data_IF_068207007795
#
_entry.id   IF_068207007795
#
_cell.length_a   1.000
_cell.length_b   1.000
_cell.length_c   1.000
_cell.angle_alpha   90.00
_cell.angle_beta   90.00
_cell.angle_gamma   90.00
#
_symmetry.space_group_name_H-M   'P 1'
#
loop_
_entity.id
_entity.type
_entity.pdbx_description
1 polymer ?
#
# COMPACT_ATOMS: atom_id res chain seq x y z
N UNK A 1 -34.70 12.88 -32.30
CA UNK A 1 -32.93 13.26 -32.62
C UNK A 1 -32.06 11.81 -31.82
N UNK A 2 -31.20 11.21 -32.25
CA UNK A 2 -31.37 9.63 -31.98
C UNK A 2 -30.50 9.83 -31.11
N UNK A 3 -29.74 10.86 -30.58
CA UNK A 3 -28.55 10.64 -29.77
C UNK A 3 -28.55 9.89 -28.26
N UNK A 4 -29.53 10.84 -28.02
CA UNK A 4 -29.90 10.65 -26.10
C UNK A 4 -29.97 8.84 -25.43
N UNK A 5 -29.92 7.97 -26.61
CA UNK A 5 -30.26 6.53 -26.53
C UNK A 5 -29.40 5.64 -26.32
N UNK A 6 -28.10 5.99 -27.00
CA UNK A 6 -27.24 5.65 -27.04
C UNK A 6 -26.01 4.81 -25.40
N UNK A 7 -25.84 5.84 -24.93
CA UNK A 7 -24.80 6.11 -23.87
C UNK A 7 -25.38 4.92 -22.56
N UNK A 8 -26.42 4.60 -22.29
CA UNK A 8 -27.24 3.77 -20.77
C UNK A 8 -26.81 2.47 -21.30
N UNK A 9 -26.26 1.89 -22.66
CA UNK A 9 -25.99 0.65 -22.97
C UNK A 9 -24.68 0.29 -22.77
N UNK A 10 -23.46 0.79 -22.97
CA UNK A 10 -22.15 0.86 -22.65
C UNK A 10 -21.58 0.66 -21.02
N UNK A 11 -22.48 0.88 -20.05
CA UNK A 11 -22.23 0.73 -18.70
C UNK A 11 -22.82 -0.58 -17.91
N UNK A 12 -23.90 -0.90 -18.92
CA UNK A 12 -24.26 -3.00 -18.28
C UNK A 12 -23.56 -3.81 -18.89
N UNK A 13 -22.68 -3.88 -20.02
CA UNK A 13 -22.30 -4.93 -20.85
C UNK A 13 -20.94 -5.12 -19.60
N UNK A 14 -20.08 -4.55 -18.66
CA UNK A 14 -19.12 -5.07 -18.45
C UNK A 14 -18.90 -5.57 -16.90
N UNK A 15 -20.40 -5.90 -16.28
CA UNK A 15 -20.47 -6.31 -15.48
C UNK A 15 -20.66 -8.04 -15.70
N UNK A 16 -21.04 -8.54 -16.55
CA UNK A 16 -21.48 -9.58 -17.16
C UNK A 16 -20.52 -11.14 -17.85
N UNK A 17 -19.59 -10.58 -17.48
CA UNK A 17 -18.15 -11.15 -17.48
C UNK A 17 -17.34 -12.09 -16.69
N UNK A 18 -17.76 -12.50 -15.70
CA UNK A 18 -17.10 -13.50 -14.37
C UNK A 18 -18.06 -14.24 -13.79
N UNK A 19 -19.40 -15.26 -14.92
CA UNK A 19 -19.76 -16.43 -13.97
C UNK A 19 -19.44 -17.21 -14.95
N UNK A 20 -19.21 -18.57 -15.25
CA UNK A 20 -18.72 -19.17 -15.82
C UNK A 20 -17.27 -19.72 -16.21
N UNK A 21 -16.19 -20.51 -15.73
CA UNK A 21 -15.81 -21.65 -16.28
C UNK A 21 -14.93 -22.22 -15.05
N UNK A 22 -14.35 -23.51 -14.90
CA UNK A 22 -14.59 -24.58 -13.74
C UNK A 22 -13.48 -24.74 -13.18
N UNK A 23 -13.74 -25.05 -11.84
CA UNK A 23 -13.11 -25.44 -10.92
C UNK A 23 -12.20 -26.79 -11.58
N UNK A 24 -11.02 -26.79 -11.22
CA UNK A 24 -9.91 -28.04 -11.19
C UNK A 24 -9.11 -27.79 -10.35
N UNK A 25 -9.52 -28.65 -9.63
CA UNK A 25 -8.20 -29.44 -8.48
C UNK A 25 -7.58 -29.18 -7.76
N UNK A 26 -8.31 -29.22 -6.38
CA UNK A 26 -7.56 -29.65 -5.32
C UNK A 26 -5.98 -30.30 -5.28
N UNK A 27 -5.03 -30.44 -5.21
CA UNK A 27 -3.68 -30.97 -4.65
C UNK A 27 -4.11 -30.63 -3.40
N UNK A 28 -3.86 -31.42 -2.38
CA UNK A 28 -3.41 -31.90 -0.75
C UNK A 28 -2.05 -32.14 -1.14
N UNK A 29 -1.67 -31.12 -0.37
CA UNK A 29 0.17 -31.03 -0.06
C UNK A 29 0.01 -31.50 1.39
N UNK A 30 0.41 -32.61 1.93
CA UNK A 30 0.81 -33.77 2.91
C UNK A 30 1.48 -32.76 4.32
N UNK A 31 0.97 -32.47 5.22
CA UNK A 31 1.98 -32.10 6.67
C UNK A 31 3.51 -32.52 6.37
N UNK A 32 4.49 -31.17 6.16
CA UNK A 32 5.36 -31.53 6.22
C UNK A 32 5.45 -31.31 8.12
N UNK A 33 5.95 -31.95 9.15
CA UNK A 33 6.74 -31.38 10.09
C UNK A 33 8.15 -31.17 9.95
N UNK A 34 7.66 -29.51 9.45
CA UNK A 34 9.43 -28.49 10.10
C UNK A 34 9.67 -28.56 11.22
N UNK A 35 10.38 -28.91 11.88
CA UNK A 35 11.36 -28.84 13.01
C UNK A 35 12.18 -27.45 12.59
N UNK A 36 11.53 -26.00 12.93
CA UNK A 36 12.43 -25.15 12.48
C UNK A 36 13.37 -25.11 13.84
N UNK A 37 14.50 -24.79 13.78
CA UNK A 37 15.59 -24.65 14.86
C UNK A 37 14.79 -23.46 15.24
N UNK A 38 14.80 -22.91 16.74
CA UNK A 38 14.55 -22.29 17.89
C UNK A 38 16.05 -21.23 18.09
N UNK A 39 16.50 -20.80 17.05
CA UNK A 39 18.09 -19.97 16.84
C UNK A 39 17.81 -18.77 15.80
N UNK A 40 16.41 -17.86 15.28
CA UNK A 40 17.02 -16.77 15.33
C UNK A 40 15.65 -15.75 15.18
N UNK A 41 15.58 -15.58 16.54
CA UNK A 41 14.87 -14.83 17.14
C UNK A 41 15.48 -13.90 18.72
N UNK A 42 16.78 -13.10 18.18
CA UNK A 42 17.86 -12.18 19.34
C UNK A 42 18.31 -11.58 18.50
N UNK A 43 17.95 -10.96 17.80
CA UNK A 43 18.75 -9.28 17.86
C UNK A 43 18.44 -8.01 18.78
N UNK A 44 19.00 -8.02 19.76
CA UNK A 44 18.44 -6.99 20.26
C UNK A 44 18.54 -5.66 19.76
N UNK A 45 17.23 -4.83 19.84
CA UNK A 45 17.24 -3.20 19.09
C UNK A 45 18.71 -2.68 20.05
N UNK A 46 19.42 -2.42 19.52
CA UNK A 46 20.57 -1.16 19.84
C UNK A 46 20.04 0.13 19.82
N UNK A 47 19.93 0.48 21.33
CA UNK A 47 19.97 1.99 21.56
C UNK A 47 21.16 2.82 20.71
N UNK A 48 20.36 4.19 20.88
CA UNK A 48 21.20 5.47 20.17
C UNK A 48 22.04 5.42 18.98
N UNK A 49 21.34 5.49 17.93
CA UNK A 49 21.96 6.29 17.20
C UNK A 49 20.74 6.85 16.03
N UNK A 50 20.58 7.45 15.38
CA UNK A 50 20.28 8.35 14.20
C UNK A 50 19.63 7.11 13.22
N UNK A 51 18.09 6.98 13.06
CA UNK A 51 17.58 5.69 11.76
C UNK A 51 18.66 6.25 10.64
N UNK A 52 19.18 5.02 10.08
CA UNK A 52 20.55 4.86 9.33
C UNK A 52 19.69 4.63 7.90
N UNK A 53 18.36 4.51 7.75
CA UNK A 53 17.61 4.20 6.68
C UNK A 53 16.37 4.48 6.52
N UNK A 54 15.70 5.10 5.60
CA UNK A 54 14.01 4.66 5.55
C UNK A 54 13.60 3.73 5.90
N UNK A 55 14.13 2.53 5.82
CA UNK A 55 13.29 1.18 6.36
C UNK A 55 13.05 1.34 7.99
N UNK A 56 14.45 1.81 8.64
CA UNK A 56 14.27 1.76 9.96
C UNK A 56 13.12 3.10 10.00
N UNK A 57 13.28 4.33 9.90
CA UNK A 57 12.65 5.51 10.01
C UNK A 57 11.13 4.67 10.16
N UNK A 58 10.45 4.49 8.44
CA UNK A 58 9.67 3.30 8.71
C UNK A 58 8.97 2.54 9.70
N UNK A 59 9.85 1.92 10.30
CA UNK A 59 9.39 0.80 11.01
C UNK A 59 9.36 1.11 12.57
N UNK A 60 9.70 2.13 12.90
CA UNK A 60 10.29 2.95 14.09
C UNK A 60 8.77 3.80 14.72
N UNK A 61 8.30 4.55 13.49
CA UNK A 61 6.84 5.09 13.19
C UNK A 61 5.64 4.30 13.24
N UNK A 62 5.80 3.01 12.19
CA UNK A 62 4.92 1.66 11.80
C UNK A 62 4.42 1.41 13.01
N UNK A 63 5.69 1.06 14.59
CA UNK A 63 5.19 0.77 15.82
C UNK A 63 4.50 1.35 16.23
N UNK A 64 4.52 2.62 16.12
CA UNK A 64 3.84 3.87 16.98
C UNK A 64 2.42 3.42 16.67
N UNK A 65 1.68 2.61 15.55
CA UNK A 65 0.23 2.52 14.74
C UNK A 65 -0.08 1.21 15.32
N UNK A 66 -1.63 0.69 16.00
CA UNK A 66 -1.84 -0.49 15.80
C UNK A 66 -2.67 -0.76 14.65
N UNK A 67 -3.29 0.18 14.26
CA UNK A 67 -4.10 0.01 12.89
C UNK A 67 -3.81 -0.70 11.57
N UNK A 68 -3.76 -1.58 11.00
CA UNK A 68 -3.48 -1.91 9.25
C UNK A 68 -4.37 -1.13 8.58
N UNK A 69 -4.00 -0.82 7.62
CA UNK A 69 -4.49 -0.51 6.34
C UNK A 69 -5.45 -1.80 5.85
N UNK A 70 -6.51 -1.36 5.58
CA UNK A 70 -7.46 -2.42 4.64
C UNK A 70 -7.18 -3.24 3.60
N UNK A 71 -7.44 -4.18 2.84
CA UNK A 71 -7.35 -5.14 2.26
C UNK A 71 -8.70 -5.52 1.26
N UNK A 72 -7.96 -5.81 -0.42
CA UNK A 72 -9.40 -5.56 -1.12
C UNK A 72 -9.73 -7.40 -1.10
N UNK A 73 -10.68 -7.94 -1.41
CA UNK A 73 -10.50 -9.59 -1.87
C UNK A 73 -9.10 -10.37 -2.14
N UNK A 74 -8.55 -9.34 -3.29
CA UNK A 74 -6.87 -9.70 -4.12
C UNK A 74 -5.95 -9.40 -3.31
N UNK A 75 -6.11 -9.35 -1.57
CA UNK A 75 -4.84 -9.02 -1.29
C UNK A 75 -4.23 -7.80 -1.15
N UNK A 76 -4.93 -6.59 -2.14
CA UNK A 76 -4.62 -5.10 -2.94
C UNK A 76 -4.68 -4.57 -1.51
N UNK A 77 -3.93 -4.04 -0.88
CA UNK A 77 -4.16 -2.73 -0.12
C UNK A 77 -4.77 -1.49 -0.52
N UNK A 78 -5.92 -1.11 0.54
CA UNK A 78 -7.10 -0.13 0.48
C UNK A 78 -5.86 1.28 1.49
N UNK A 79 -5.97 2.70 0.87
CA UNK A 79 -5.26 3.55 1.58
C UNK A 79 -6.53 4.58 1.10
N UNK A 80 -6.94 4.81 2.17
CA UNK A 80 -7.75 6.54 2.18
C UNK A 80 -6.46 7.65 2.45
N UNK A 81 -7.25 8.38 1.49
CA UNK A 81 -5.97 9.91 1.77
C UNK A 81 -7.24 10.44 3.19
N UNK A 82 -5.98 11.06 4.41
CA UNK A 82 -6.22 11.61 5.31
C UNK A 82 -6.09 13.18 5.19
N UNK A 83 -5.10 13.52 4.51
CA UNK A 83 -4.74 14.91 4.31
C UNK A 83 -4.19 15.41 3.37
N UNK A 84 -4.46 16.53 2.58
CA UNK A 84 -3.85 17.59 2.20
C UNK A 84 -2.66 17.41 1.28
N UNK A 85 -1.82 16.89 2.60
CA UNK A 85 -0.60 16.82 2.54
C UNK A 85 0.28 15.71 2.24
N UNK A 86 -0.70 14.50 1.63
CA UNK A 86 -0.07 13.61 1.30
C UNK A 86 0.09 13.39 0.04
N UNK A 87 1.38 12.86 -0.61
CA UNK A 87 1.42 12.70 -2.00
C UNK A 87 1.43 11.24 -2.35
N UNK A 88 1.60 10.94 -3.65
CA UNK A 88 1.79 9.70 -4.38
C UNK A 88 2.59 9.17 -3.95
N UNK A 89 4.03 9.89 -3.80
CA UNK A 89 5.29 9.47 -3.23
C UNK A 89 5.62 9.38 -1.75
N UNK A 90 4.69 10.00 -1.17
CA UNK A 90 4.76 9.85 0.31
C UNK A 90 4.20 8.45 0.67
N UNK A 91 2.81 8.29 -0.47
CA UNK A 91 2.27 7.15 0.37
C UNK A 91 2.84 5.77 -0.76
N UNK A 92 3.98 5.90 -1.27
CA UNK A 92 4.41 5.12 -1.96
C UNK A 92 5.74 4.34 -1.19
N UNK A 93 6.33 4.91 -0.20
CA UNK A 93 7.56 5.08 0.18
C UNK A 93 7.04 4.39 1.60
N UNK A 94 5.70 4.88 2.39
CA UNK A 94 5.60 4.46 3.67
C UNK A 94 5.61 2.86 2.94
N UNK A 95 4.37 2.40 1.75
CA UNK A 95 3.95 1.20 2.04
C UNK A 95 4.48 0.11 1.02
N UNK A 96 5.84 0.49 0.03
CA UNK A 96 7.12 -0.11 -0.69
C UNK A 96 7.81 -0.20 -0.52
N UNK A 97 7.91 1.36 0.94
CA UNK A 97 9.62 1.33 1.03
C UNK A 97 10.59 2.26 0.00
N UNK A 98 9.40 2.43 -1.52
CA UNK A 98 10.49 2.89 -2.41
C UNK A 98 9.43 3.85 -2.91
N UNK A 99 9.45 5.14 -3.21
CA UNK A 99 9.02 6.38 -3.59
C UNK A 99 8.98 6.23 -5.37
N UNK A 100 9.70 5.75 -6.02
CA UNK A 100 9.73 5.01 -7.66
C UNK A 100 8.83 4.70 -7.83
N UNK A 101 7.71 3.55 -7.16
CA UNK A 101 6.77 2.84 -6.93
C UNK A 101 5.81 3.81 -7.46
N UNK A 102 5.89 4.72 -6.98
CA UNK A 102 4.29 5.92 -7.07
C UNK A 102 4.07 5.80 -8.69
N UNK A 103 5.10 5.98 -9.60
CA UNK A 103 4.43 5.39 -11.32
C UNK A 103 3.46 4.45 -11.59
N UNK A 104 4.17 3.70 -10.91
CA UNK A 104 2.80 2.20 -10.68
C UNK A 104 1.71 2.20 -10.37
N UNK A 105 2.06 2.90 -8.80
CA UNK A 105 0.99 2.75 -8.37
C UNK A 105 -0.43 4.33 -8.72
N UNK A 106 0.50 4.75 -9.59
CA UNK A 106 -0.59 6.09 -10.51
C UNK A 106 -1.12 5.64 -11.42
N UNK A 107 -0.23 4.14 -12.47
CA UNK A 107 -1.42 3.48 -13.28
C UNK A 107 -2.38 2.98 -13.03
N UNK A 108 -2.25 2.17 -11.72
CA UNK A 108 -2.90 1.14 -11.49
C UNK A 108 -4.42 1.83 -11.38
N UNK A 109 -4.26 3.48 -10.16
CA UNK A 109 -5.03 3.42 -9.72
C UNK A 109 -6.12 4.67 -10.96
N UNK A 110 -5.55 4.82 -12.27
CA UNK A 110 -6.28 5.59 -13.06
C UNK A 110 -5.24 7.34 -13.05
N UNK A 111 -4.99 7.48 -11.90
CA UNK A 111 -3.97 9.04 -11.65
C UNK A 111 -2.79 9.13 -12.46
N UNK A 112 -2.54 11.20 -12.82
CA UNK A 112 -1.37 11.29 -13.16
C UNK A 112 -0.68 11.56 -11.55
N UNK A 113 0.85 11.75 -11.51
CA UNK A 113 1.88 11.69 -10.85
C UNK A 113 1.87 13.35 -9.92
N UNK A 114 1.49 13.72 -10.49
CA UNK A 114 1.43 15.18 -9.75
C UNK A 114 0.26 15.89 -9.99
N UNK A 115 -0.67 14.88 -10.00
CA UNK A 115 -2.48 15.49 -9.35
C UNK A 115 -2.39 15.28 -7.89
N UNK A 116 -3.35 16.33 -7.60
CA UNK A 116 -3.42 16.62 -5.97
C UNK A 116 -4.20 15.66 -5.28
N UNK A 117 -3.92 14.68 -4.64
CA UNK A 117 -5.10 14.45 -3.36
C UNK A 117 -5.73 14.47 -3.01
N UNK A 118 -6.91 14.36 -2.38
CA UNK A 118 -7.93 14.96 -2.10
C UNK A 118 -7.81 13.94 -0.76
N UNK A 119 -8.57 14.61 0.16
CA UNK A 119 -9.19 13.90 1.40
C UNK A 119 -10.35 12.94 1.23
N UNK A 120 -10.24 11.59 1.51
CA UNK A 120 -11.25 10.89 1.18
C UNK A 120 -11.06 10.33 -0.01
N UNK A 121 -9.91 10.11 -0.99
CA UNK A 121 -9.65 9.50 -1.94
C UNK A 121 -8.89 8.47 -1.99
N UNK A 122 -9.30 7.53 -2.73
CA UNK A 122 -9.13 5.71 -2.55
C UNK A 122 -7.63 5.53 -3.47
N UNK A 123 -6.85 5.45 -2.73
CA UNK A 123 -5.44 4.79 -3.44
C UNK A 123 -5.36 2.92 -3.52
N UNK A 124 -5.25 2.16 -4.35
CA UNK A 124 -5.05 0.91 -4.14
C UNK A 124 -3.39 0.60 -4.18
N UNK A 125 -2.87 0.09 -3.74
CA UNK A 125 -1.03 -0.34 -3.59
C UNK A 125 -1.26 -1.99 -3.73
N UNK A 126 -1.15 -2.12 -4.84
CA UNK A 126 -0.43 -3.53 -5.18
C UNK A 126 0.07 -4.48 -4.52
N UNK A 127 -0.72 -5.45 -3.72
CA UNK A 127 0.31 -6.60 -2.45
C UNK A 127 1.55 -6.94 -2.82
N UNK A 128 1.69 -6.96 -4.73
CA UNK A 128 3.24 -7.80 -4.66
C UNK A 128 4.02 -6.29 -4.20
N UNK A 129 3.82 -5.14 -3.90
CA UNK A 129 4.78 -3.69 -3.58
C UNK A 129 4.51 -3.51 -2.23
N UNK A 130 3.54 -4.56 -1.33
CA UNK A 130 3.27 -3.93 -0.39
C UNK A 130 4.62 -4.61 0.97
N UNK A 131 5.38 -3.49 1.50
CA UNK A 131 6.35 -3.61 2.40
C UNK A 131 5.74 -3.65 3.85
N UNK A 132 4.59 -2.19 4.06
CA UNK A 132 4.38 -2.25 5.45
C UNK A 132 2.73 -2.32 5.24
N UNK A 133 2.11 -2.34 5.91
CA UNK A 133 0.60 -2.99 6.11
C UNK A 133 -0.21 -2.15 7.17
N UNK A 134 1.24 -0.74 8.32
CA UNK A 134 0.14 -0.09 8.62
C UNK A 134 0.01 0.79 7.83
N UNK A 135 -1.68 1.44 8.10
CA UNK A 135 -2.52 2.48 8.27
C UNK A 135 -1.31 4.09 8.41
N UNK A 136 -1.12 4.75 7.03
CA UNK A 136 -0.82 6.06 7.13
C UNK A 136 -1.62 6.70 7.33
N UNK A 137 -1.54 7.30 8.77
CA UNK A 137 -2.71 8.91 8.83
C UNK A 137 -1.96 9.97 8.64
N UNK A 138 -2.98 11.09 9.41
CA UNK A 138 -2.03 12.58 8.88
C UNK A 138 -0.96 12.22 10.40
N UNK A 139 -1.30 12.16 11.11
CA UNK A 139 -0.56 12.41 12.21
C UNK A 139 0.99 11.77 12.08
N UNK A 140 0.85 10.41 11.68
CA UNK A 140 2.67 9.36 11.52
C UNK A 140 2.69 10.20 10.24
N UNK A 141 2.74 10.59 9.01
CA UNK A 141 2.49 10.90 8.13
C UNK A 141 3.08 12.69 8.19
N UNK A 142 3.08 13.82 9.37
CA UNK A 142 3.45 14.75 9.94
C UNK A 142 5.16 14.39 10.67
N UNK A 143 5.23 12.76 11.26
CA UNK A 143 6.14 12.45 12.22
C UNK A 143 6.84 11.69 10.81
N UNK A 144 6.79 11.47 9.89
CA UNK A 144 7.63 10.14 8.79
C UNK A 144 8.14 11.60 7.92
N UNK A 145 7.28 12.51 7.36
CA UNK A 145 8.23 13.75 6.56
C UNK A 145 9.09 14.58 7.35
N UNK A 146 8.94 15.05 9.24
CA UNK A 146 9.81 15.72 10.12
C UNK A 146 10.96 14.91 10.05
N UNK A 147 10.71 13.23 9.89
CA UNK A 147 11.88 12.31 10.24
C UNK A 147 13.14 11.89 8.95
N UNK A 148 12.69 12.09 8.19
CA UNK A 148 12.88 12.01 6.53
C UNK A 148 13.73 13.71 6.64
N UNK A 149 12.84 14.59 6.97
CA UNK A 149 13.56 15.92 6.94
C UNK A 149 14.82 16.13 7.75
N UNK A 150 14.81 15.26 8.80
CA UNK A 150 16.00 15.78 10.14
C UNK A 150 17.26 14.68 9.25
N UNK A 151 16.72 13.52 8.37
CA UNK A 151 18.18 12.75 8.29
C UNK A 151 18.19 13.42 6.62
N UNK A 152 18.21 14.48 6.38
CA UNK A 152 18.26 14.74 4.98
C UNK A 152 17.95 13.86 3.33
N UNK A 153 16.45 13.20 3.82
CA UNK A 153 16.26 12.15 3.03
C UNK A 153 15.40 13.10 1.79
N UNK A 154 15.27 13.12 0.46
CA UNK A 154 14.29 14.09 0.10
C UNK A 154 13.02 14.06 0.14
N UNK A 155 11.75 14.69 0.21
CA UNK A 155 10.45 14.44 0.41
C UNK A 155 9.53 14.58 -0.66
N UNK A 156 9.35 13.28 -1.35
CA UNK A 156 8.95 13.21 -2.81
C UNK A 156 7.20 13.65 -3.09
#
# INVERSE_FOLDING_TARGET
SKRQHFEKKTQSAKIKKYQDRPSKKEKKLTNAKIKLPASVLSSPLTTTNKPSSILEIREAIAQKQPVEAETTPRGDLVHYVTSSHESLGLISLWYTGNAHNARKIARINGITLKEKLITGDIIVIPSYLVNNKKQLNSKLLRQFVKALKENNYPVP
#
